data_IF_077409278961
#
_entry.id   IF_077409278961
#
_cell.length_a   1.000
_cell.length_b   1.000
_cell.length_c   1.000
_cell.angle_alpha   90.00
_cell.angle_beta   90.00
_cell.angle_gamma   90.00
#
_symmetry.space_group_name_H-M   'P 1'
#
loop_
_entity.id
_entity.type
_entity.pdbx_description
1 polymer ?
#
# COMPACT_ATOMS: atom_id res chain seq x y z
N UNK A 1 1.87 10.89 -5.35
CA UNK A 1 1.58 9.36 -4.96
C UNK A 1 -0.28 10.07 -5.75
N UNK A 2 -0.07 9.48 -6.91
CA UNK A 2 -0.77 9.82 -8.15
C UNK A 2 -0.98 8.72 -8.99
N UNK A 3 -1.96 7.55 -8.25
CA UNK A 3 -2.47 6.63 -8.74
C UNK A 3 -3.53 6.44 -8.50
N UNK A 4 -4.88 6.06 -9.20
CA UNK A 4 -6.48 6.23 -9.20
C UNK A 4 -6.53 5.03 -7.80
N UNK A 5 -6.92 5.65 -7.08
CA UNK A 5 -7.21 4.72 -5.94
C UNK A 5 -8.81 4.12 -5.93
N UNK A 6 -8.38 2.74 -6.32
CA UNK A 6 -9.73 1.61 -6.63
C UNK A 6 -9.58 1.48 -5.09
N UNK A 7 -11.21 1.93 -4.35
CA UNK A 7 -11.28 2.17 -3.42
C UNK A 7 -13.01 0.30 -3.29
N UNK A 8 -13.32 -0.20 -2.23
CA UNK A 8 -13.50 -1.01 -2.04
C UNK A 8 -14.71 -1.04 -1.26
N UNK A 9 -15.62 -1.80 -1.70
CA UNK A 9 -17.07 -1.23 -0.05
C UNK A 9 -16.66 -1.41 0.75
N UNK A 10 -15.02 -1.71 1.69
CA UNK A 10 -15.12 -1.40 2.79
C UNK A 10 -14.51 -0.59 3.14
N UNK A 11 -14.06 0.68 1.76
CA UNK A 11 -13.36 1.58 1.75
C UNK A 11 -12.04 1.19 1.97
N UNK A 12 -11.54 0.54 1.88
CA UNK A 12 -9.73 -0.14 1.48
C UNK A 12 -9.05 0.21 0.06
N UNK A 13 -8.10 0.36 0.01
CA UNK A 13 -7.21 1.46 -0.97
C UNK A 13 -6.01 1.14 -1.34
N UNK A 14 -5.85 0.70 -2.30
CA UNK A 14 -4.38 0.01 -2.63
C UNK A 14 -3.71 1.42 -2.77
N UNK A 15 -2.45 1.51 -2.22
CA UNK A 15 -1.70 2.91 -1.86
C UNK A 15 0.19 1.90 -2.62
N UNK A 16 0.64 3.02 -3.64
CA UNK A 16 1.80 2.85 -3.95
C UNK A 16 3.11 3.48 -3.51
N UNK A 17 4.03 2.64 -3.09
CA UNK A 17 5.25 3.19 -2.38
C UNK A 17 6.11 2.87 -3.06
N UNK A 18 7.54 3.25 -3.17
CA UNK A 18 8.80 3.20 -2.83
C UNK A 18 9.48 2.66 -2.00
N UNK A 19 10.26 1.41 -2.50
CA UNK A 19 10.89 0.95 -1.06
C UNK A 19 12.58 0.70 -1.48
N UNK A 20 13.43 1.21 -0.85
CA UNK A 20 14.58 1.21 -0.98
C UNK A 20 15.39 0.16 -0.40
N UNK A 21 15.93 -1.55 0.04
CA UNK A 21 16.59 -2.34 0.36
C UNK A 21 17.91 -1.58 0.81
N UNK A 22 18.61 -1.97 1.60
CA UNK A 22 19.74 -1.72 2.13
C UNK A 22 21.23 -1.52 1.79
N UNK A 23 20.74 -2.20 0.50
CA UNK A 23 21.57 -2.62 -0.72
C UNK A 23 21.66 -1.48 -1.99
N UNK A 24 20.74 -0.31 -1.36
CA UNK A 24 20.01 0.84 -2.58
C UNK A 24 19.50 0.21 -3.89
N UNK A 25 18.85 -1.04 -3.83
CA UNK A 25 17.99 -1.75 -4.60
C UNK A 25 16.74 -1.22 -4.65
N UNK A 26 16.15 -0.31 -5.78
CA UNK A 26 14.73 0.18 -5.68
C UNK A 26 13.44 -0.83 -5.93
N UNK A 27 12.30 -1.01 -5.56
CA UNK A 27 11.07 -1.70 -5.52
C UNK A 27 9.79 -0.74 -5.98
N UNK A 28 9.32 -0.58 -6.18
CA UNK A 28 7.89 -0.18 -6.37
C UNK A 28 6.66 -1.17 -5.93
N UNK A 29 6.78 -0.93 -4.87
CA UNK A 29 5.63 -1.83 -3.95
C UNK A 29 3.79 -1.45 -4.09
N UNK A 30 2.98 -2.48 -3.94
CA UNK A 30 1.46 -2.10 -3.82
C UNK A 30 1.06 -2.43 -2.35
N UNK A 31 0.09 -2.02 -1.49
CA UNK A 31 -0.05 -2.68 -0.50
C UNK A 31 -2.07 -2.77 -0.56
N UNK A 32 -2.95 -3.18 0.11
CA UNK A 32 -4.03 -3.02 0.47
C UNK A 32 -4.33 -2.32 1.78
N UNK A 33 -4.77 -1.16 1.96
CA UNK A 33 -4.84 -0.49 2.99
C UNK A 33 -6.12 -0.57 3.61
N UNK A 34 -6.80 -1.42 4.42
CA UNK A 34 -8.52 -1.00 4.57
C UNK A 34 -8.23 0.10 6.25
N UNK A 35 -9.30 0.74 5.91
CA UNK A 35 -9.12 1.81 7.15
C UNK A 35 -10.05 1.64 8.30
N UNK A 36 -9.48 1.82 9.73
CA UNK A 36 -10.00 0.97 10.60
C UNK A 36 -11.30 1.92 10.93
N UNK A 37 -12.29 1.23 11.65
CA UNK A 37 -13.83 1.47 12.00
C UNK A 37 -13.92 2.46 12.66
N UNK A 38 -13.42 2.75 13.36
CA UNK A 38 -13.00 3.79 14.65
C UNK A 38 -11.55 4.37 14.70
N UNK A 39 -11.12 5.66 15.19
CA UNK A 39 -9.91 6.01 15.97
C UNK A 39 -9.00 5.13 16.46
N UNK A 40 -9.20 4.28 17.38
CA UNK A 40 -8.62 3.42 17.87
C UNK A 40 -8.58 2.26 17.30
N UNK A 41 -9.02 2.13 16.82
CA UNK A 41 -8.93 0.57 15.66
C UNK A 41 -7.85 0.79 14.64
N UNK A 42 -6.43 0.11 14.21
CA UNK A 42 -4.97 0.90 13.58
C UNK A 42 -5.87 0.23 12.05
N UNK A 43 -5.27 0.42 11.19
CA UNK A 43 -5.75 0.55 9.60
C UNK A 43 -4.56 -1.19 9.85
N UNK A 44 -5.56 -2.01 8.79
CA UNK A 44 -5.04 -3.11 8.19
C UNK A 44 -4.45 -3.13 6.88
N UNK A 45 -3.21 -4.15 6.92
CA UNK A 45 -2.74 -4.14 5.56
C UNK A 45 -2.49 -5.59 4.82
N UNK A 46 -2.85 -5.62 4.23
CA UNK A 46 -2.96 -6.75 3.15
C UNK A 46 -2.55 -6.39 1.89
N UNK A 47 -2.00 -7.94 1.41
CA UNK A 47 -1.79 -7.82 -0.24
C UNK A 47 -0.64 -7.12 -0.40
N UNK A 48 0.38 -7.40 0.34
CA UNK A 48 1.92 -6.85 -0.19
C UNK A 48 2.20 -7.16 -1.74
N UNK A 49 2.32 -6.40 -2.63
CA UNK A 49 3.43 -6.81 -3.97
C UNK A 49 4.75 -6.24 -3.55
N UNK A 50 5.46 -6.40 -4.49
CA UNK A 50 6.59 -5.43 -4.38
C UNK A 50 7.41 -6.04 -5.66
N UNK A 51 7.66 -5.46 -6.95
CA UNK A 51 7.95 -5.44 -7.96
C UNK A 51 9.51 -4.47 -7.96
N UNK A 52 10.77 -4.98 -8.70
CA UNK A 52 11.91 -4.04 -9.09
C UNK A 52 11.16 -3.19 -9.47
N UNK A 53 11.94 -1.97 -9.35
CA UNK A 53 11.26 -0.88 -10.19
C UNK A 53 12.45 -0.91 -11.18
N UNK A 54 11.78 -1.31 -12.56
CA UNK A 54 12.16 -0.99 -13.70
C UNK A 54 13.29 0.23 -13.98
#
# INVERSE_FOLDING_TARGET
MTGRLQKNALGGQQVNYDATTGKGRRFMCTVFMIPGLTPINPPTYNNWECHPHQ
#
